data_IF_135114135806
#
_entry.id   IF_135114135806
#
_cell.length_a   1.000
_cell.length_b   1.000
_cell.length_c   1.000
_cell.angle_alpha   90.00
_cell.angle_beta   90.00
_cell.angle_gamma   90.00
#
_symmetry.space_group_name_H-M   'P 1'
#
loop_
_entity.id
_entity.type
_entity.pdbx_description
1 polymer ?
#
# COMPACT_ATOMS: atom_id res chain seq x y z
N UNK A 1 10.48 1.91 20.81
CA UNK A 1 11.59 1.48 19.60
C UNK A 1 10.47 1.21 18.67
N UNK A 2 10.23 1.97 17.35
CA UNK A 2 10.26 3.12 17.20
C UNK A 2 8.87 3.05 16.06
N UNK A 3 8.09 4.18 16.49
CA UNK A 3 8.03 5.43 15.53
C UNK A 3 7.10 5.04 13.83
N UNK A 4 6.21 4.70 14.03
CA UNK A 4 5.68 5.14 12.69
C UNK A 4 3.70 6.24 12.69
N UNK A 5 4.28 7.99 13.35
CA UNK A 5 3.58 8.73 13.42
C UNK A 5 3.71 9.98 12.85
N UNK A 6 4.52 9.73 11.10
CA UNK A 6 4.98 10.80 10.34
C UNK A 6 4.45 10.54 9.26
N UNK A 7 3.38 10.98 8.89
CA UNK A 7 2.83 11.09 7.87
C UNK A 7 1.37 11.94 7.61
N UNK A 8 0.49 12.34 8.62
CA UNK A 8 -0.86 12.89 8.58
C UNK A 8 -0.88 14.36 9.61
N UNK A 9 0.24 14.97 9.32
CA UNK A 9 -0.25 16.71 9.86
C UNK A 9 0.88 17.26 8.76
N UNK A 10 0.36 17.93 7.76
CA UNK A 10 0.56 19.13 7.08
C UNK A 10 -0.38 19.74 6.03
N UNK A 11 -1.28 19.78 6.13
CA UNK A 11 -2.38 20.88 5.61
C UNK A 11 -3.29 21.41 6.55
N UNK A 12 -2.70 21.81 7.40
CA UNK A 12 -3.98 22.98 8.36
C UNK A 12 -3.34 23.98 8.78
N UNK A 13 -3.95 25.13 8.77
CA UNK A 13 -3.38 26.21 9.72
C UNK A 13 -2.31 27.30 9.04
N UNK A 14 -2.89 27.97 8.06
CA UNK A 14 -2.87 29.31 7.82
C UNK A 14 -3.25 30.14 7.60
N UNK A 15 -4.46 30.49 8.13
CA UNK A 15 -5.32 31.77 8.37
C UNK A 15 -5.39 32.42 9.95
N UNK A 16 -4.65 33.53 10.20
CA UNK A 16 -4.93 33.77 11.55
C UNK A 16 -3.76 35.03 11.08
N UNK A 17 -3.56 36.30 10.56
CA UNK A 17 -2.94 37.45 10.79
C UNK A 17 -3.14 38.71 9.80
N UNK A 18 -4.54 39.14 10.77
CA UNK A 18 -4.89 40.66 10.73
C UNK A 18 -4.99 41.09 11.93
N UNK A 19 -3.86 41.26 12.19
CA UNK A 19 -3.40 42.48 13.47
C UNK A 19 -3.87 43.84 13.72
N UNK A 20 -4.76 44.25 13.87
CA UNK A 20 -5.13 45.18 14.25
C UNK A 20 -4.01 46.25 14.67
N UNK A 21 -3.92 47.28 14.57
CA UNK A 21 -2.76 47.99 15.68
C UNK A 21 -3.60 48.86 16.16
N UNK A 22 -3.35 48.38 17.57
CA UNK A 22 -3.88 49.65 18.65
C UNK A 22 -2.83 51.04 18.92
N UNK A 23 -3.25 51.69 19.32
CA UNK A 23 -3.14 53.43 19.38
C UNK A 23 -2.18 53.48 20.89
N UNK A 24 -1.07 54.07 20.60
CA UNK A 24 -0.74 54.94 21.83
C UNK A 24 0.31 56.23 21.48
N UNK A 25 0.73 57.29 21.69
CA UNK A 25 1.48 58.06 21.12
C UNK A 25 1.73 59.67 21.33
N UNK A 26 0.96 60.49 22.09
CA UNK A 26 1.42 61.78 22.80
C UNK A 26 1.05 63.01 21.70
N UNK A 27 0.02 63.79 22.09
CA UNK A 27 -0.05 65.64 22.08
C UNK A 27 1.21 66.00 21.17
N UNK A 28 0.47 66.81 20.27
CA UNK A 28 1.26 68.09 20.42
C UNK A 28 -0.27 68.78 19.70
N UNK A 29 -0.65 70.14 20.50
CA UNK A 29 -1.62 71.19 20.01
C UNK A 29 -0.93 72.17 19.39
N UNK A 30 -1.79 72.35 18.70
CA UNK A 30 -2.05 73.49 17.27
C UNK A 30 -3.50 73.46 17.27
N UNK A 31 -3.85 74.57 17.98
CA UNK A 31 -5.30 75.15 17.72
C UNK A 31 -5.51 75.75 16.20
N UNK A 32 -6.30 75.49 15.54
CA UNK A 32 -6.28 75.96 14.05
C UNK A 32 -8.11 75.65 13.62
N UNK A 33 -8.84 76.47 14.57
CA UNK A 33 -10.13 76.24 14.51
C UNK A 33 -10.84 76.55 12.67
N UNK A 34 -10.33 75.59 11.64
CA UNK A 34 -10.83 75.37 10.65
C UNK A 34 -12.64 75.18 10.56
N UNK A 35 -13.35 76.13 10.49
CA UNK A 35 -14.53 75.51 10.39
C UNK A 35 -15.03 74.16 9.68
N UNK A 36 -15.87 74.50 10.31
CA UNK A 36 -16.69 72.60 10.32
C UNK A 36 -17.92 73.53 9.59
N UNK A 37 -17.90 73.61 8.09
CA UNK A 37 -18.90 73.96 7.33
C UNK A 37 -19.46 72.61 6.50
N UNK A 38 -21.01 72.55 7.03
CA UNK A 38 -21.75 71.04 5.78
C UNK A 38 -21.31 71.72 4.59
N UNK A 39 -20.45 71.63 4.30
CA UNK A 39 -20.47 72.05 2.54
C UNK A 39 -21.38 70.76 1.98
N UNK A 40 -22.20 71.58 1.90
CA UNK A 40 -23.26 70.15 1.11
C UNK A 40 -22.75 70.03 -0.45
N UNK A 41 -22.04 68.90 -0.72
CA UNK A 41 -20.96 69.17 -1.73
C UNK A 41 -21.72 69.51 -2.85
N UNK A 42 -21.17 70.72 -3.99
CA UNK A 42 -21.98 70.87 -5.19
C UNK A 42 -22.56 69.50 -5.85
N UNK A 43 -23.40 69.67 -6.72
CA UNK A 43 -23.85 68.60 -6.99
C UNK A 43 -23.01 68.03 -8.62
N UNK A 44 -22.02 68.93 -8.90
CA UNK A 44 -21.17 68.71 -9.51
C UNK A 44 -20.05 67.75 -9.46
N UNK A 45 -19.79 67.84 -8.01
CA UNK A 45 -18.51 67.25 -7.30
C UNK A 45 -19.01 65.61 -6.89
N UNK A 46 -20.69 65.67 -6.71
CA UNK A 46 -21.14 64.60 -6.73
C UNK A 46 -21.31 63.17 -7.68
N UNK A 47 -21.05 63.94 -8.76
CA UNK A 47 -21.62 63.33 -9.90
C UNK A 47 -19.91 63.11 -10.61
N UNK A 48 -18.80 63.66 -10.15
CA UNK A 48 -17.71 62.95 -10.87
C UNK A 48 -17.34 62.05 -9.51
N UNK A 49 -17.76 61.88 -8.42
CA UNK A 49 -17.59 60.93 -7.55
C UNK A 49 -17.92 59.55 -8.00
N UNK A 50 -19.63 59.41 -8.45
CA UNK A 50 -20.31 58.57 -9.20
C UNK A 50 -19.79 57.73 -10.20
N UNK A 51 -19.05 58.84 -11.00
CA UNK A 51 -17.96 58.24 -12.56
C UNK A 51 -17.05 57.69 -12.15
N UNK A 52 -16.37 58.01 -10.97
CA UNK A 52 -15.09 57.17 -10.07
C UNK A 52 -15.39 56.38 -9.74
N UNK A 53 -16.49 55.68 -9.05
CA UNK A 53 -16.47 54.79 -8.18
C UNK A 53 -17.61 53.96 -9.23
N UNK A 54 -18.10 54.02 -10.25
CA UNK A 54 -18.49 53.37 -11.38
C UNK A 54 -17.55 52.75 -12.41
N UNK A 55 -16.09 53.78 -12.23
CA UNK A 55 -15.14 52.93 -13.38
C UNK A 55 -14.64 52.00 -12.20
N UNK A 56 -14.28 52.41 -10.84
CA UNK A 56 -13.90 51.40 -10.08
C UNK A 56 -14.23 49.69 -9.30
N UNK A 57 -15.89 49.93 -9.82
CA UNK A 57 -16.61 48.95 -9.53
C UNK A 57 -16.74 48.11 -10.82
N UNK A 58 -16.77 48.68 -12.22
CA UNK A 58 -16.46 48.01 -13.33
C UNK A 58 -14.89 47.46 -13.62
N UNK A 59 -14.15 47.83 -13.22
CA UNK A 59 -12.58 47.44 -12.98
C UNK A 59 -12.77 46.13 -11.85
N UNK A 60 -13.33 45.78 -10.96
CA UNK A 60 -13.37 44.91 -10.17
C UNK A 60 -14.41 43.94 -10.67
N UNK A 61 -15.58 44.46 -10.81
CA UNK A 61 -16.18 42.94 -11.80
C UNK A 61 -15.29 42.46 -13.16
N UNK A 62 -14.90 43.36 -13.65
CA UNK A 62 -13.98 42.33 -15.18
C UNK A 62 -12.87 41.47 -14.03
N UNK A 63 -12.13 41.94 -12.88
CA UNK A 63 -11.25 41.28 -12.09
C UNK A 63 -12.02 39.96 -11.63
N UNK A 64 -13.19 40.00 -11.24
CA UNK A 64 -13.72 38.90 -10.85
C UNK A 64 -14.10 37.79 -11.91
N UNK A 65 -14.93 38.25 -12.74
CA UNK A 65 -15.22 37.54 -13.55
C UNK A 65 -14.08 36.11 -14.19
N UNK A 66 -12.69 37.57 -14.26
CA UNK A 66 -11.78 36.54 -14.45
C UNK A 66 -10.88 35.64 -13.49
N UNK A 67 -10.84 35.95 -11.98
CA UNK A 67 -10.91 34.84 -11.60
C UNK A 67 -11.91 33.70 -11.17
N UNK A 68 -12.97 33.92 -11.53
CA UNK A 68 -14.14 32.88 -11.88
C UNK A 68 -13.99 32.06 -12.97
N UNK A 69 -13.00 32.18 -13.80
CA UNK A 69 -12.98 31.65 -14.84
C UNK A 69 -11.51 31.07 -14.70
N UNK A 70 -11.01 31.44 -14.17
CA UNK A 70 -9.87 30.80 -13.89
C UNK A 70 -9.92 29.92 -12.83
N UNK A 71 -10.76 30.03 -11.65
CA UNK A 71 -11.66 28.99 -10.88
C UNK A 71 -12.49 27.66 -11.75
N UNK A 72 -13.31 28.29 -12.51
CA UNK A 72 -13.91 27.10 -13.59
C UNK A 72 -13.01 25.92 -14.19
N UNK A 73 -11.70 26.34 -15.06
CA UNK A 73 -10.96 25.65 -15.42
C UNK A 73 -10.05 25.07 -14.80
N UNK A 74 -9.34 25.60 -13.25
CA UNK A 74 -8.76 24.56 -12.48
C UNK A 74 -9.95 23.13 -12.02
N UNK A 75 -11.49 23.82 -11.70
CA UNK A 75 -12.49 22.97 -11.44
C UNK A 75 -12.19 21.60 -12.13
N UNK A 76 -12.47 21.99 -13.58
CA UNK A 76 -12.63 21.48 -14.20
C UNK A 76 -11.37 20.27 -14.54
N UNK A 77 -9.90 20.34 -14.62
CA UNK A 77 -9.10 19.80 -14.88
C UNK A 77 -8.64 19.28 -13.09
N UNK A 78 -9.41 19.63 -11.84
CA UNK A 78 -9.51 18.90 -10.67
C UNK A 78 -10.61 17.49 -11.17
N UNK A 79 -11.09 17.76 -11.91
CA UNK A 79 -12.61 16.94 -12.45
C UNK A 79 -12.22 15.96 -13.23
N UNK A 80 -11.29 16.16 -13.68
CA UNK A 80 -10.87 15.56 -15.14
C UNK A 80 -9.66 14.03 -14.65
N UNK A 81 -8.89 14.89 -13.65
CA UNK A 81 -7.90 14.13 -13.22
C UNK A 81 -8.53 13.21 -12.18
N UNK A 82 -9.45 13.70 -11.47
CA UNK A 82 -10.28 12.41 -10.73
C UNK A 82 -10.69 11.36 -11.37
N UNK A 83 -11.35 11.81 -12.23
CA UNK A 83 -12.09 10.79 -12.71
C UNK A 83 -10.79 9.43 -13.61
N UNK A 84 -10.01 10.12 -13.94
CA UNK A 84 -8.41 9.65 -14.58
C UNK A 84 -8.56 8.48 -13.72
N UNK A 85 -7.91 8.99 -12.36
CA UNK A 85 -7.60 8.27 -10.53
C UNK A 85 -8.45 7.28 -10.48
N UNK A 86 -9.97 7.82 -10.28
CA UNK A 86 -11.09 6.50 -10.27
C UNK A 86 -11.13 5.49 -11.32
N UNK A 87 -10.86 5.67 -12.51
CA UNK A 87 -10.60 4.92 -13.67
C UNK A 87 -9.94 3.72 -13.37
N UNK A 88 -8.38 4.76 -13.35
CA UNK A 88 -7.22 3.38 -13.02
C UNK A 88 -7.61 2.80 -11.50
N UNK A 89 -7.74 3.17 -9.99
CA UNK A 89 -7.81 2.43 -9.16
C UNK A 89 -8.91 1.60 -9.60
N UNK A 90 -9.98 1.53 -10.25
CA UNK A 90 -11.09 0.14 -10.90
C UNK A 90 -10.27 -0.83 -10.97
N UNK A 91 -9.48 -0.16 -12.04
CA UNK A 91 -8.40 -1.43 -12.70
C UNK A 91 -7.74 -2.36 -12.43
N UNK A 92 -7.19 -1.11 -11.37
CA UNK A 92 -6.04 -1.77 -9.90
C UNK A 92 -6.52 -2.83 -9.44
N UNK A 93 -7.90 -2.01 -8.87
CA UNK A 93 -8.74 -3.32 -8.21
C UNK A 93 -9.48 -4.48 -8.99
N UNK A 94 -9.59 -4.49 -10.15
CA UNK A 94 -9.76 -5.94 -11.08
C UNK A 94 -8.75 -6.57 -11.01
N UNK A 95 -7.11 -6.14 -11.26
CA UNK A 95 -6.25 -6.80 -11.17
C UNK A 95 -5.71 -7.07 -9.79
N UNK A 96 -5.79 -6.99 -8.87
CA UNK A 96 -5.61 -7.39 -7.17
C UNK A 96 -6.65 -8.26 -7.08
N UNK A 97 -7.89 -8.65 -7.61
CA UNK A 97 -8.89 -9.41 -7.20
C UNK A 97 -8.23 -10.64 -8.29
N UNK A 98 -8.31 -10.32 -9.58
CA UNK A 98 -7.56 -11.65 -10.38
C UNK A 98 -6.33 -12.23 -10.19
N UNK A 99 -5.09 -11.29 -9.34
CA UNK A 99 -3.90 -11.92 -8.89
C UNK A 99 -4.02 -12.79 -7.58
N UNK A 100 -4.91 -12.35 -6.68
CA UNK A 100 -5.60 -13.41 -5.42
C UNK A 100 -5.91 -14.41 -5.63
N UNK A 101 -7.21 -14.80 -7.07
CA UNK A 101 -7.70 -15.77 -7.42
C UNK A 101 -6.93 -17.04 -7.96
N UNK A 102 -5.67 -16.00 -8.34
CA UNK A 102 -4.67 -16.87 -9.06
C UNK A 102 -4.04 -17.71 -8.38
N UNK A 103 -3.18 -16.53 -7.04
CA UNK A 103 -2.59 -17.06 -5.77
C UNK A 103 -3.30 -18.17 -5.26
N UNK A 104 -4.58 -17.89 -4.82
CA UNK A 104 -5.29 -18.82 -4.44
C UNK A 104 -5.15 -20.47 -5.00
N UNK A 105 -5.36 -19.93 -6.53
CA UNK A 105 -5.41 -21.51 -7.30
C UNK A 105 -4.20 -22.11 -7.17
N UNK A 106 -2.90 -21.29 -7.05
CA UNK A 106 -1.65 -22.17 -7.39
C UNK A 106 -1.17 -22.50 -6.08
N UNK A 107 -1.54 -21.64 -4.76
CA UNK A 107 -1.44 -22.22 -3.52
C UNK A 107 -2.39 -23.62 -3.37
N UNK A 108 -3.60 -23.80 -4.13
CA UNK A 108 -4.20 -25.19 -3.88
C UNK A 108 -3.48 -26.11 -4.61
N UNK A 109 -3.18 -25.63 -5.81
CA UNK A 109 -2.21 -26.54 -6.72
C UNK A 109 -0.90 -27.29 -5.98
N UNK A 110 -0.06 -26.46 -5.19
CA UNK A 110 0.91 -26.98 -4.77
C UNK A 110 0.94 -27.75 -3.89
N UNK A 111 -0.42 -27.36 -2.76
CA UNK A 111 -0.58 -28.22 -1.22
C UNK A 111 -1.18 -29.37 -1.95
N UNK A 112 -1.68 -29.36 -2.95
CA UNK A 112 -1.93 -31.04 -3.51
C UNK A 112 -0.98 -31.89 -4.30
N UNK A 113 -0.13 -31.20 -4.77
CA UNK A 113 0.83 -31.82 -5.30
C UNK A 113 2.12 -32.26 -4.27
N UNK A 114 1.83 -31.47 -3.04
CA UNK A 114 3.11 -31.84 -2.02
C UNK A 114 2.58 -32.93 -1.45
N UNK A 115 0.91 -33.18 -1.07
CA UNK A 115 0.60 -34.27 -0.49
C UNK A 115 0.07 -35.62 -1.54
N UNK A 116 0.58 -34.94 -2.85
CA UNK A 116 0.48 -36.34 -3.70
C UNK A 116 2.29 -37.03 -3.85
N UNK A 117 2.87 -35.86 -3.64
CA UNK A 117 4.61 -36.30 -3.48
C UNK A 117 4.92 -37.01 -2.45
N UNK A 118 4.37 -36.54 -1.02
CA UNK A 118 4.92 -37.74 0.30
C UNK A 118 4.27 -39.00 0.36
N UNK A 119 2.42 -38.86 -0.18
CA UNK A 119 1.94 -40.34 -0.06
C UNK A 119 3.17 -41.00 -1.41
N UNK A 120 3.38 -40.80 -2.47
CA UNK A 120 4.10 -41.23 -3.32
C UNK A 120 5.65 -41.48 -2.78
N UNK A 121 5.95 -40.62 -1.85
CA UNK A 121 7.81 -41.06 -1.21
C UNK A 121 7.12 -42.06 -0.55
N UNK A 122 6.08 -41.96 0.36
CA UNK A 122 5.78 -42.62 1.69
C UNK A 122 5.58 -44.30 0.92
N UNK A 123 4.60 -44.46 0.04
CA UNK A 123 4.40 -46.22 -1.03
C UNK A 123 5.68 -46.54 -1.47
N UNK A 124 7.08 -45.59 -2.35
CA UNK A 124 7.94 -45.98 -2.22
C UNK A 124 8.90 -46.58 -1.12
N UNK A 125 8.69 -45.64 0.10
CA UNK A 125 9.62 -46.49 0.82
C UNK A 125 8.18 -47.65 1.83
N UNK A 126 7.53 -47.70 1.67
CA UNK A 126 6.78 -49.23 2.84
C UNK A 126 7.72 -50.03 2.38
N UNK A 127 8.44 -50.40 1.88
CA UNK A 127 8.30 -52.14 1.26
C UNK A 127 10.07 -51.52 1.96
N UNK A 128 10.74 -50.41 2.16
CA UNK A 128 12.24 -50.37 2.26
C UNK A 128 12.58 -50.94 4.15
N UNK A 129 13.41 -51.35 4.09
CA UNK A 129 13.91 -51.88 5.71
C UNK A 129 15.08 -51.27 5.63
N UNK A 130 15.50 -50.44 6.82
CA UNK A 130 16.44 -49.73 6.91
C UNK A 130 17.19 -50.73 8.18
N UNK A 131 18.47 -51.39 8.03
CA UNK A 131 18.96 -51.77 9.60
C UNK A 131 20.56 -50.74 9.52
N UNK A 132 20.39 -50.36 10.72
CA UNK A 132 21.61 -49.78 11.44
C UNK A 132 22.53 -50.44 12.18
N UNK A 133 23.75 -50.14 12.16
CA UNK A 133 24.75 -50.62 13.22
C UNK A 133 25.54 -51.96 12.66
N UNK A 134 25.72 -52.40 10.96
CA UNK A 134 26.84 -53.03 10.32
C UNK A 134 28.12 -51.73 10.67
N UNK A 135 28.73 -52.86 10.84
CA UNK A 135 30.50 -52.35 10.79
C UNK A 135 30.40 -52.50 9.36
N UNK A 136 30.86 -51.30 8.45
CA UNK A 136 31.25 -50.98 7.38
C UNK A 136 32.14 -52.52 7.05
N UNK A 137 31.62 -52.36 5.84
CA UNK A 137 32.10 -53.61 4.69
C UNK A 137 31.75 -55.15 5.30
N UNK A 138 30.94 -55.35 6.41
CA UNK A 138 30.63 -56.49 6.56
C UNK A 138 30.41 -57.51 5.59
N UNK A 139 29.59 -56.73 4.66
CA UNK A 139 28.53 -57.33 3.61
C UNK A 139 29.47 -58.02 2.40
N UNK A 140 30.85 -57.82 2.13
CA UNK A 140 31.61 -57.62 1.15
C UNK A 140 31.29 -57.37 -0.28
N UNK A 141 31.44 -57.91 -1.25
CA UNK A 141 31.47 -57.32 -2.41
C UNK A 141 29.54 -57.95 -2.66
N UNK A 142 29.32 -58.57 -2.16
CA UNK A 142 27.65 -58.96 -2.47
C UNK A 142 27.13 -58.87 -1.76
N UNK A 143 26.29 -57.49 -1.24
CA UNK A 143 25.37 -57.85 0.09
C UNK A 143 24.40 -58.09 0.02
N UNK A 144 23.21 -58.70 -0.92
CA UNK A 144 22.21 -59.35 -0.91
C UNK A 144 22.16 -60.68 -0.25
N UNK A 145 23.31 -61.58 -0.68
CA UNK A 145 23.52 -62.52 -0.27
C UNK A 145 24.15 -63.03 1.23
N UNK A 146 24.63 -61.29 1.75
CA UNK A 146 24.80 -61.66 2.83
C UNK A 146 23.58 -61.09 4.02
N UNK A 147 22.47 -60.35 3.44
CA UNK A 147 21.56 -60.46 4.14
C UNK A 147 20.64 -61.24 4.19
N UNK A 148 20.28 -61.55 2.95
CA UNK A 148 19.71 -63.28 3.27
C UNK A 148 19.96 -64.17 4.17
N UNK A 149 21.28 -64.67 4.21
CA UNK A 149 21.60 -65.32 5.46
C UNK A 149 21.78 -64.76 6.69
N UNK A 150 21.89 -63.39 6.59
CA UNK A 150 21.47 -62.72 8.35
C UNK A 150 20.11 -62.80 8.42
N UNK A 151 19.20 -62.55 7.72
CA UNK A 151 17.90 -62.30 7.60
C UNK A 151 17.09 -63.81 8.02
N UNK A 152 17.89 -64.82 7.52
CA UNK A 152 17.70 -66.35 8.39
C UNK A 152 18.51 -66.59 9.72
N UNK A 153 19.65 -66.28 9.74
CA UNK A 153 19.67 -66.09 10.95
C UNK A 153 19.28 -65.54 12.20
N UNK A 154 18.85 -64.38 11.66
CA UNK A 154 18.20 -63.39 13.03
C UNK A 154 16.49 -63.76 13.45
N UNK A 155 16.37 -63.84 12.14
CA UNK A 155 14.56 -64.17 11.81
C UNK A 155 14.20 -65.14 11.99
N UNK A 156 14.53 -65.93 11.47
CA UNK A 156 13.56 -67.63 11.02
C UNK A 156 13.74 -68.22 11.88
N UNK A 157 14.46 -67.71 13.15
CA UNK A 157 13.86 -68.41 14.46
C UNK A 157 12.64 -68.56 14.73
N UNK A 158 11.89 -67.63 14.24
CA UNK A 158 10.49 -67.47 14.51
C UNK A 158 10.05 -67.61 13.28
N UNK A 159 8.40 -68.36 13.43
CA UNK A 159 8.00 -69.10 12.33
C UNK A 159 7.33 -68.14 11.04
N UNK A 160 8.22 -67.40 10.14
CA UNK A 160 7.95 -66.23 9.00
C UNK A 160 7.32 -67.03 7.83
N UNK A 161 5.54 -66.71 8.01
CA UNK A 161 5.08 -67.16 6.56
C UNK A 161 5.76 -66.57 5.20
N UNK A 162 6.06 -67.71 4.49
CA UNK A 162 6.29 -67.38 3.10
C UNK A 162 7.60 -67.12 2.53
N UNK A 163 8.18 -67.08 1.33
CA UNK A 163 9.37 -66.34 0.43
C UNK A 163 9.57 -64.93 0.43
N UNK A 164 10.48 -64.69 1.35
CA UNK A 164 10.99 -63.13 1.12
C UNK A 164 12.00 -62.81 0.02
N UNK A 165 11.44 -62.15 -0.81
CA UNK A 165 12.44 -61.30 -1.78
C UNK A 165 12.95 -60.00 -1.69
N UNK A 166 14.39 -60.06 -2.04
CA UNK A 166 15.14 -58.73 -1.69
C UNK A 166 14.75 -58.08 -3.28
N UNK A 167 14.15 -56.75 -3.81
CA UNK A 167 14.26 -56.37 -5.23
C UNK A 167 15.89 -55.56 -5.12
N UNK A 168 16.22 -55.00 -4.08
CA UNK A 168 17.79 -54.28 -4.13
C UNK A 168 17.79 -54.03 -3.10
N UNK A 169 19.33 -54.11 -2.37
CA UNK A 169 20.07 -53.68 -1.22
C UNK A 169 20.55 -52.37 -1.69
N UNK A 170 20.96 -51.13 -1.04
CA UNK A 170 21.96 -50.17 -1.53
C UNK A 170 22.32 -50.25 0.26
N UNK A 171 23.76 -49.21 0.11
CA UNK A 171 24.21 -48.55 1.46
C UNK A 171 23.77 -46.90 0.86
N UNK A 172 23.21 -46.34 2.23
CA UNK A 172 23.19 -44.71 2.28
C UNK A 172 23.57 -44.34 3.27
#
# INVERSE_FOLDING_TARGET
>A
MGNDRSMRVAQQTKMDQFTAPSASGGLQSAEGEAQRGTIKPSGAQTLVAIEASGLVLQAKIEAIALDANLLRTDLCKVAERSLETESQVTEMQEDVSHLKATVMALETHSSKMEAWLEDAEGRSYRCNLRFLGFPEGAEGSKPEVFLDKWIVKALLSANLSTFLTLESMRRS
#
